data_IF_065268059424
#
_entry.id   IF_065268059424
#
_cell.length_a   1.000
_cell.length_b   1.000
_cell.length_c   1.000
_cell.angle_alpha   90.00
_cell.angle_beta   90.00
_cell.angle_gamma   90.00
#
_symmetry.space_group_name_H-M   'P 1'
#
loop_
_entity.id
_entity.type
_entity.pdbx_description
1 polymer ?
#
# COMPACT_ATOMS: atom_id res chain seq x y z
N UNK A 1 15.73 -4.49 -1.52
CA UNK A 1 15.83 -4.67 -0.45
C UNK A 1 17.40 -4.56 0.17
N UNK A 2 18.04 -5.07 -0.90
CA UNK A 2 19.87 -4.59 -0.22
C UNK A 2 20.48 -3.12 0.31
N UNK A 3 19.32 -2.11 -0.21
CA UNK A 3 19.30 -0.80 -0.21
C UNK A 3 18.63 -0.41 1.17
N UNK A 4 17.73 -1.44 1.59
CA UNK A 4 16.80 -1.20 3.02
C UNK A 4 17.12 -1.54 4.35
N UNK A 5 17.76 -2.59 3.78
CA UNK A 5 18.51 -3.31 5.34
C UNK A 5 18.76 -2.02 5.99
N UNK A 6 18.39 -2.72 7.51
CA UNK A 6 18.85 -1.35 8.73
C UNK A 6 18.36 -0.27 8.15
N UNK A 7 17.56 0.15 7.54
CA UNK A 7 17.21 1.46 7.42
C UNK A 7 15.86 1.85 7.61
N UNK A 8 15.11 2.79 8.34
CA UNK A 8 14.06 3.22 7.96
C UNK A 8 13.98 4.22 6.67
N UNK A 9 12.79 3.42 5.50
CA UNK A 9 12.59 3.71 4.35
C UNK A 9 11.24 3.86 4.29
N UNK A 10 10.59 5.15 2.99
CA UNK A 10 9.96 5.41 3.00
C UNK A 10 9.47 5.59 1.70
N UNK A 11 8.83 4.68 0.79
CA UNK A 11 8.74 4.57 -0.52
C UNK A 11 7.38 4.83 -1.10
N UNK A 12 7.87 6.12 -1.73
CA UNK A 12 5.82 6.39 -2.52
C UNK A 12 5.92 5.46 -3.80
N UNK A 13 4.87 4.44 -4.32
CA UNK A 13 4.65 3.54 -5.00
C UNK A 13 3.43 4.32 -6.17
N UNK A 14 4.23 4.06 -7.27
CA UNK A 14 3.42 4.06 -8.77
C UNK A 14 2.80 2.67 -8.71
N UNK A 15 3.36 1.73 -8.61
CA UNK A 15 2.84 0.39 -8.71
C UNK A 15 3.07 -0.22 -7.47
N UNK A 16 1.79 -0.86 -6.92
CA UNK A 16 1.15 -1.83 -5.68
C UNK A 16 2.75 -3.09 -6.03
N UNK A 17 3.09 -3.41 -6.73
CA UNK A 17 4.00 -4.30 -6.17
C UNK A 17 5.22 -4.05 -5.73
N UNK A 18 5.96 -2.68 -5.84
CA UNK A 18 7.00 -2.52 -4.84
C UNK A 18 6.91 -1.74 -3.82
N UNK A 19 5.53 -2.33 -3.26
CA UNK A 19 5.20 -2.05 -1.61
C UNK A 19 4.54 -3.12 -0.46
N UNK A 20 4.37 -4.26 -1.93
CA UNK A 20 3.93 -5.28 -1.44
C UNK A 20 5.04 -5.85 -0.07
N UNK A 21 6.05 -5.75 -0.05
CA UNK A 21 6.91 -6.03 0.71
C UNK A 21 7.33 -5.11 2.20
N UNK A 22 6.38 -4.08 2.24
CA UNK A 22 6.82 -3.41 2.93
C UNK A 22 6.03 -3.22 4.54
N UNK A 23 6.46 -3.53 5.42
CA UNK A 23 6.77 -3.48 6.93
C UNK A 23 5.22 -3.27 7.51
N UNK A 24 4.74 -2.08 6.71
CA UNK A 24 3.86 -0.78 6.73
C UNK A 24 3.68 -0.33 5.46
N UNK A 25 2.20 -0.54 5.08
CA UNK A 25 1.60 0.37 3.70
C UNK A 25 0.33 1.23 4.60
N UNK A 26 0.36 2.60 4.16
CA UNK A 26 -0.43 3.43 4.37
C UNK A 26 -0.95 4.01 2.73
N UNK A 27 -2.34 4.26 2.90
CA UNK A 27 -3.19 4.59 1.92
C UNK A 27 -3.39 6.38 1.86
N UNK A 28 -3.22 7.08 1.19
CA UNK A 28 -3.71 8.29 1.42
C UNK A 28 -4.58 8.90 0.39
N UNK A 29 -5.60 9.47 1.10
CA UNK A 29 -6.54 9.69 0.37
C UNK A 29 -7.48 10.95 0.38
N UNK A 30 -7.56 12.59 -0.48
CA UNK A 30 -7.60 13.49 0.11
C UNK A 30 -6.41 14.45 1.20
N UNK A 31 -5.47 14.02 1.31
CA UNK A 31 -4.73 14.51 2.05
C UNK A 31 -4.89 13.51 3.44
N UNK A 32 -5.32 12.97 3.79
CA UNK A 32 -5.89 11.71 4.66
C UNK A 32 -5.05 10.54 4.49
N UNK A 33 -4.66 9.89 5.74
CA UNK A 33 -4.48 8.49 5.85
C UNK A 33 -5.88 7.53 5.84
N UNK A 34 -6.32 7.00 4.63
CA UNK A 34 -7.69 6.18 5.17
C UNK A 34 -7.14 4.90 5.78
N UNK A 35 -6.19 3.89 5.05
CA UNK A 35 -5.99 2.64 5.47
C UNK A 35 -4.53 2.44 5.88
N UNK A 36 -3.91 1.86 7.17
CA UNK A 36 -2.73 1.37 7.15
C UNK A 36 -2.35 -0.07 8.34
N UNK A 37 -1.75 -0.59 7.11
CA UNK A 37 -0.96 -1.90 7.61
C UNK A 37 -0.04 -2.38 7.12
N UNK A 38 0.04 -3.96 7.11
CA UNK A 38 0.82 -4.52 6.17
C UNK A 38 0.18 -5.01 4.91
N UNK A 39 0.56 -5.54 4.15
CA UNK A 39 -0.42 -5.86 2.60
C UNK A 39 -1.05 -7.01 3.28
N UNK A 40 -0.96 -8.34 3.94
CA UNK A 40 -1.88 -9.13 4.27
C UNK A 40 -3.30 -8.51 4.90
N UNK A 41 -3.26 -7.59 6.08
CA UNK A 41 -4.08 -7.00 6.83
C UNK A 41 -5.34 -6.29 5.96
N UNK A 42 -4.40 -5.41 5.14
CA UNK A 42 -5.37 -4.42 4.41
C UNK A 42 -5.79 -5.50 3.12
N UNK A 43 -5.51 -6.49 2.32
CA UNK A 43 -6.27 -7.73 1.75
C UNK A 43 -7.62 -8.21 2.23
N UNK A 44 -6.93 -8.60 3.77
CA UNK A 44 -8.31 -8.57 4.64
C UNK A 44 -9.05 -7.93 5.06
N UNK A 45 -8.97 -6.02 5.00
CA UNK A 45 -9.96 -5.28 5.04
C UNK A 45 -11.15 -5.48 3.46
N UNK A 46 -10.48 -5.61 2.90
CA UNK A 46 -11.46 -4.70 1.34
C UNK A 46 -11.50 -3.76 1.00
N UNK A 47 -10.31 -2.75 1.17
CA UNK A 47 -11.04 -1.73 0.90
C UNK A 47 -10.17 -0.98 0.08
N UNK A 48 -9.48 0.44 0.22
CA UNK A 48 -9.38 0.73 -1.53
C UNK A 48 -7.83 0.34 -1.70
N UNK A 49 -7.11 -0.41 -0.61
CA UNK A 49 -5.88 -1.26 -0.78
C UNK A 49 -6.29 -2.59 -1.75
N UNK A 50 -7.31 -2.96 -1.36
CA UNK A 50 -7.84 -4.40 -1.97
C UNK A 50 -8.16 -3.77 -3.44
N UNK A 51 -9.24 -3.26 -3.76
CA UNK A 51 -9.39 -2.25 -4.71
C UNK A 51 -8.73 -1.97 -5.99
N UNK A 52 -7.37 -1.06 -5.45
CA UNK A 52 -6.19 -0.99 -5.89
C UNK A 52 -5.97 -1.54 -6.36
N UNK A 53 -5.45 -3.34 -5.84
CA UNK A 53 -4.59 -4.18 -6.09
C UNK A 53 -5.28 -5.18 -7.00
N UNK A 54 -6.76 -5.45 -7.13
CA UNK A 54 -7.27 -6.30 -7.85
C UNK A 54 -8.11 -5.74 -9.15
N UNK A 55 -7.46 -4.32 -9.19
CA UNK A 55 -7.91 -3.41 -10.56
C UNK A 55 -9.38 -3.15 -10.82
N UNK A 56 -10.37 -3.22 -9.25
CA UNK A 56 -11.79 -3.15 -9.39
C UNK A 56 -12.06 -1.46 -9.34
N UNK A 57 -10.78 -0.94 -9.33
CA UNK A 57 -11.27 0.66 -9.94
C UNK A 57 -11.68 0.89 -10.77
N UNK A 58 -13.35 0.77 -11.24
CA UNK A 58 -13.86 1.31 -12.82
C UNK A 58 -13.79 3.14 -12.21
N UNK A 59 -12.71 3.95 -13.26
CA UNK A 59 -12.89 4.99 -13.41
C UNK A 59 -14.10 5.41 -13.52
N UNK A 60 -14.89 6.21 -12.72
CA UNK A 60 -16.15 6.97 -13.18
C UNK A 60 -15.36 8.12 -13.11
#
# INVERSE_FOLDING_TARGET
DKLMKGRTVFVIAHRLSTIRNSDVIMVLDQGRIIERGSHEELLKMKGIYYQLYTGGFELE
#
